data_IF_050922003569
#
_entry.id   IF_050922003569
#
_cell.length_a   1.000
_cell.length_b   1.000
_cell.length_c   1.000
_cell.angle_alpha   90.00
_cell.angle_beta   90.00
_cell.angle_gamma   90.00
#
_symmetry.space_group_name_H-M   'P 1'
#
loop_
_entity.id
_entity.type
_entity.pdbx_description
1 polymer ?
#
# COMPACT_ATOMS: atom_id res chain seq x y z
N UNK A 1 0.15 -18.99 8.71
CA UNK A 1 0.07 -18.56 9.97
C UNK A 1 -0.03 -16.64 9.44
N UNK A 2 0.68 -16.40 7.77
CA UNK A 2 0.52 -14.59 7.65
C UNK A 2 -1.09 -14.61 7.55
N UNK A 3 -2.03 -14.94 6.85
CA UNK A 3 -3.03 -15.32 6.55
C UNK A 3 -3.98 -14.88 7.79
N UNK A 4 -3.82 -15.62 9.09
CA UNK A 4 -4.38 -15.51 10.36
C UNK A 4 -3.81 -13.89 10.84
N UNK A 5 -2.76 -14.21 10.44
CA UNK A 5 -2.19 -12.68 11.42
C UNK A 5 -3.33 -11.38 10.54
N UNK A 6 -3.04 -11.73 9.16
CA UNK A 6 -3.79 -10.10 8.25
C UNK A 6 -5.23 -10.37 8.63
N UNK A 7 -5.93 -11.52 8.84
CA UNK A 7 -7.44 -11.38 9.16
C UNK A 7 -7.57 -11.08 10.37
N UNK A 8 -6.59 -11.40 11.44
CA UNK A 8 -6.99 -10.54 12.66
C UNK A 8 -6.65 -9.14 12.72
N UNK A 9 -5.53 -8.22 12.14
CA UNK A 9 -5.81 -7.23 12.07
C UNK A 9 -6.66 -6.63 11.56
N UNK A 10 -7.51 -7.32 10.20
CA UNK A 10 -8.41 -6.63 9.92
C UNK A 10 -9.63 -6.63 9.99
N UNK A 11 -10.09 -7.79 10.88
CA UNK A 11 -10.87 -7.66 11.98
C UNK A 11 -11.06 -6.36 13.14
N UNK A 12 -10.01 -6.20 13.95
CA UNK A 12 -9.53 -5.44 15.04
C UNK A 12 -9.87 -4.27 14.37
N UNK A 13 -8.98 -3.63 13.37
CA UNK A 13 -9.22 -2.45 12.55
C UNK A 13 -10.66 -2.20 12.53
N UNK A 14 -11.28 -2.67 11.88
CA UNK A 14 -13.05 -2.89 11.77
C UNK A 14 -13.45 -2.38 13.07
N UNK A 15 -13.00 -2.86 14.53
CA UNK A 15 -13.77 -3.46 15.13
C UNK A 15 -13.58 -1.81 16.09
N UNK A 16 -12.56 -1.11 15.89
CA UNK A 16 -11.90 -0.39 16.99
C UNK A 16 -12.12 1.12 16.03
N UNK A 17 -12.37 0.90 14.57
CA UNK A 17 -12.50 1.82 13.73
C UNK A 17 -10.96 2.75 13.57
N UNK A 18 -9.54 1.90 13.76
CA UNK A 18 -9.04 2.65 14.00
C UNK A 18 -8.34 2.94 11.92
N UNK A 19 -8.95 2.35 11.00
CA UNK A 19 -9.06 2.87 9.39
C UNK A 19 -9.12 4.66 9.61
N UNK A 20 -9.63 5.17 10.55
CA UNK A 20 -10.19 6.57 10.31
C UNK A 20 -8.79 7.05 10.66
N UNK A 21 -7.45 6.55 11.59
CA UNK A 21 -6.11 6.91 11.81
C UNK A 21 -5.19 6.25 10.76
N UNK A 22 -6.02 5.87 9.53
CA UNK A 22 -4.64 5.78 8.95
C UNK A 22 -3.98 4.30 9.34
N UNK A 23 -4.68 3.50 10.20
CA UNK A 23 -3.32 2.62 11.10
C UNK A 23 -3.20 1.37 10.00
N UNK A 24 -2.28 0.88 10.42
CA UNK A 24 -1.64 0.04 9.12
C UNK A 24 -0.97 -1.38 9.74
N UNK A 25 -0.19 -2.55 8.60
CA UNK A 25 0.17 -3.26 9.09
C UNK A 25 1.57 -3.81 7.92
N UNK A 26 2.68 -3.19 8.78
CA UNK A 26 3.91 -3.67 7.78
C UNK A 26 4.37 -4.91 7.74
N UNK A 27 4.69 -5.25 6.36
CA UNK A 27 4.68 -6.95 6.27
C UNK A 27 5.77 -7.76 6.77
N UNK A 28 6.39 -6.92 7.41
CA UNK A 28 7.28 -7.97 8.15
C UNK A 28 7.22 -7.89 9.93
N UNK A 29 5.95 -7.10 10.16
CA UNK A 29 5.14 -7.50 11.09
C UNK A 29 4.57 -8.81 10.92
N UNK A 30 3.58 -8.75 9.43
CA UNK A 30 3.05 -10.27 9.13
C UNK A 30 4.15 -11.18 9.16
N UNK A 31 5.34 -11.47 9.05
CA UNK A 31 5.92 -12.44 9.44
C UNK A 31 7.79 -12.28 9.01
N UNK A 32 8.32 -12.92 9.62
CA UNK A 32 10.22 -12.61 9.67
C UNK A 32 10.61 -12.42 8.57
N UNK A 33 10.24 -13.76 7.32
CA UNK A 33 10.27 -13.60 5.81
C UNK A 33 10.45 -12.25 5.70
N UNK A 34 9.35 -11.36 5.71
CA UNK A 34 9.40 -9.96 5.43
C UNK A 34 10.51 -9.13 5.95
N UNK A 35 11.58 -9.93 6.44
CA UNK A 35 12.57 -8.45 7.48
C UNK A 35 13.53 -7.97 6.26
N UNK A 36 13.69 -8.49 5.58
CA UNK A 36 15.20 -8.31 4.46
C UNK A 36 13.77 -7.19 3.36
N UNK A 37 14.42 -6.18 3.06
CA UNK A 37 13.99 -5.82 2.04
C UNK A 37 14.13 -6.10 0.10
N UNK A 38 15.12 -6.74 0.11
CA UNK A 38 14.86 -7.91 -1.41
C UNK A 38 13.66 -8.58 -1.65
N UNK A 39 12.95 -8.73 -0.42
CA UNK A 39 11.34 -9.43 -0.12
C UNK A 39 10.48 -8.56 -0.14
N UNK A 40 10.58 -7.45 0.09
CA UNK A 40 9.41 -6.62 -0.02
C UNK A 40 8.61 -6.29 -0.62
N UNK A 41 8.77 -6.49 -2.37
CA UNK A 41 8.30 -6.49 -3.15
C UNK A 41 7.19 -7.40 -3.18
N UNK A 42 7.72 -8.65 -3.57
CA UNK A 42 7.05 -10.03 -3.55
C UNK A 42 6.09 -10.06 -2.57
N UNK A 43 6.33 -10.09 -1.23
CA UNK A 43 5.71 -10.24 0.26
C UNK A 43 4.69 -9.35 0.54
N UNK A 44 5.01 -8.23 0.07
CA UNK A 44 3.74 -7.07 -0.23
C UNK A 44 2.66 -7.43 -1.06
N UNK A 45 2.89 -7.55 -2.31
CA UNK A 45 2.03 -8.30 -3.06
C UNK A 45 1.39 -9.69 -2.77
N UNK A 46 2.06 -10.70 -2.10
CA UNK A 46 1.57 -12.12 -1.45
C UNK A 46 0.62 -11.44 0.00
N UNK A 47 1.03 -10.54 0.89
CA UNK A 47 0.30 -10.00 1.51
C UNK A 47 -0.73 -9.26 1.18
N UNK A 48 -0.82 -8.73 0.34
CA UNK A 48 -2.20 -7.97 -0.43
C UNK A 48 -3.24 -8.82 -0.96
N UNK A 49 -2.58 -9.23 -1.27
CA UNK A 49 -3.68 -10.91 -2.36
C UNK A 49 -4.59 -11.66 -1.02
N UNK A 50 -3.71 -12.06 0.00
CA UNK A 50 -3.95 -12.66 1.04
C UNK A 50 -5.52 -12.14 1.47
N UNK A 51 -4.87 -10.20 2.05
CA UNK A 51 -5.92 -9.74 2.38
C UNK A 51 -7.35 -9.44 1.21
N UNK A 52 -6.97 -9.34 -0.04
CA UNK A 52 -8.09 -9.39 -0.69
C UNK A 52 -8.95 -10.67 -0.72
N UNK A 53 -8.56 -11.57 -0.47
CA UNK A 53 -8.96 -12.90 -0.45
C UNK A 53 -9.63 -12.82 1.06
N UNK A 54 -9.49 -13.01 1.91
CA UNK A 54 -10.03 -12.92 3.31
C UNK A 54 -11.17 -11.68 3.20
N UNK A 55 -10.85 -10.24 2.65
CA UNK A 55 -11.78 -9.28 2.55
C UNK A 55 -12.96 -9.77 1.37
N UNK A 56 -13.23 -10.37 0.82
CA UNK A 56 -14.22 -11.02 -0.34
C UNK A 56 -14.84 -12.08 0.07
N UNK A 57 -13.99 -13.24 1.35
CA UNK A 57 -14.47 -14.48 1.72
C UNK A 57 -15.87 -13.55 3.01
N UNK A 58 -15.31 -12.68 3.86
CA UNK A 58 -15.58 -12.30 4.64
C UNK A 58 -16.88 -11.21 4.33
N UNK A 59 -16.85 -10.87 3.05
CA UNK A 59 -18.07 -9.35 2.51
C UNK A 59 -17.75 -8.51 3.25
N UNK A 60 -16.56 -8.32 3.56
CA UNK A 60 -16.40 -6.97 4.43
C UNK A 60 -16.57 -5.89 3.15
N UNK A 61 -17.23 -4.50 3.85
CA UNK A 61 -17.53 -3.08 2.95
C UNK A 61 -16.32 -2.47 2.55
N UNK A 62 -15.26 -2.98 2.56
CA UNK A 62 -13.87 -1.82 2.61
C UNK A 62 -12.93 -2.33 1.08
N UNK A 63 -11.95 -1.38 1.11
CA UNK A 63 -11.24 -1.84 -0.06
C UNK A 63 -9.91 -2.22 1.11
N UNK A 64 -9.14 -2.88 0.62
CA UNK A 64 -7.86 -2.86 0.87
C UNK A 64 -6.75 -1.81 0.08
N UNK A 65 -5.56 -1.69 0.63
CA UNK A 65 -4.53 -1.15 -0.28
C UNK A 65 -2.89 -1.45 0.42
N UNK A 66 -2.30 -1.91 -0.92
CA UNK A 66 -1.07 -2.00 -0.24
C UNK A 66 0.24 -0.61 -0.33
N UNK A 67 0.51 -0.18 0.34
CA UNK A 67 1.50 1.20 -0.02
C UNK A 67 2.70 0.65 0.59
N UNK A 68 3.53 1.08 -0.85
CA UNK A 68 4.82 1.03 -1.06
C UNK A 68 5.82 2.50 -1.07
N UNK A 69 6.60 2.17 0.07
CA UNK A 69 7.22 4.04 0.97
C UNK A 69 8.38 3.62 -0.46
N UNK A 70 8.84 4.66 -1.53
CA UNK A 70 10.29 5.17 -1.88
C UNK A 70 10.76 6.41 -1.06
N UNK A 71 12.12 6.33 -2.04
CA UNK A 71 13.07 7.55 -1.39
C UNK A 71 12.54 8.62 -1.04
N UNK A 72 12.32 9.67 -0.53
CA UNK A 72 11.94 10.65 -0.62
C UNK A 72 13.34 11.51 -1.19
N UNK A 73 13.25 12.92 -1.59
CA UNK A 73 14.08 13.27 -2.38
C UNK A 73 13.84 15.17 -1.91
N UNK A 74 15.04 15.86 -2.40
CA UNK A 74 14.71 17.21 -2.11
C UNK A 74 14.26 18.11 -2.87
N UNK A 75 13.70 17.98 -4.18
CA UNK A 75 12.90 17.93 -4.87
C UNK A 75 11.94 16.84 -5.36
N UNK A 76 10.87 17.71 -6.75
CA UNK A 76 9.70 16.60 -7.27
C UNK A 76 11.02 15.69 -8.21
N UNK A 77 10.74 14.46 -8.10
CA UNK A 77 11.57 13.32 -9.12
C UNK A 77 10.27 13.38 -9.84
N UNK A 78 9.13 13.01 -9.89
CA UNK A 78 7.88 11.85 -10.64
C UNK A 78 8.57 10.73 -10.48
N UNK A 79 7.40 9.89 -11.65
CA UNK A 79 7.65 8.70 -11.39
C UNK A 79 8.84 8.74 -12.45
N UNK A 80 9.84 7.79 -11.93
CA UNK A 80 11.39 7.98 -12.86
C UNK A 80 11.24 6.11 -12.77
N UNK A 81 10.49 5.30 -12.64
CA UNK A 81 11.08 4.09 -12.65
C UNK A 81 9.74 3.40 -13.73
N UNK A 82 9.83 2.29 -14.45
CA UNK A 82 9.38 2.00 -15.34
C UNK A 82 9.08 0.42 -15.16
N UNK A 83 9.79 -0.37 -14.20
CA UNK A 83 9.65 -1.74 -14.09
C UNK A 83 9.78 -2.00 -12.50
N UNK A 84 9.51 -3.10 -12.41
CA UNK A 84 9.60 -3.75 -10.73
C UNK A 84 11.18 -3.58 -10.25
N UNK A 85 12.03 -4.17 -11.72
CA UNK A 85 13.34 -4.15 -11.08
C UNK A 85 13.89 -2.37 -10.72
N UNK A 86 13.51 -1.58 -10.98
CA UNK A 86 13.65 0.10 -10.91
C UNK A 86 13.31 0.56 -9.94
N UNK A 87 12.12 0.23 -9.33
CA UNK A 87 10.59 -0.11 -8.12
C UNK A 87 11.78 -0.29 -6.95
N UNK A 88 12.62 -1.62 -7.29
CA UNK A 88 13.34 -1.74 -5.99
C UNK A 88 14.56 -0.82 -5.78
N UNK A 89 15.04 0.14 -6.53
CA UNK A 89 16.12 0.79 -6.46
C UNK A 89 15.57 1.99 -6.07
N UNK A 90 14.37 2.44 -6.06
CA UNK A 90 13.42 3.35 -5.40
C UNK A 90 12.97 3.27 -3.67
N UNK A 91 12.94 2.09 -3.39
CA UNK A 91 12.65 1.50 -2.31
C UNK A 91 13.58 2.47 -0.64
N UNK A 92 12.39 2.97 0.06
CA UNK A 92 13.02 3.58 1.02
C UNK A 92 13.01 2.32 2.21
N UNK A 93 13.59 2.67 3.38
CA UNK A 93 14.07 2.02 4.71
C UNK A 93 12.90 1.68 5.10
N UNK A 94 11.53 1.93 4.84
CA UNK A 94 10.24 1.70 5.53
C UNK A 94 9.64 0.56 4.57
N UNK A 95 8.98 -0.99 5.35
CA UNK A 95 8.35 -2.02 4.63
C UNK A 95 6.99 -1.71 4.25
N UNK A 96 7.10 -2.11 3.00
CA UNK A 96 5.73 -2.08 2.73
C UNK A 96 4.23 -2.21 3.82
N UNK A 97 3.21 -1.38 3.63
CA UNK A 97 2.06 -1.54 4.78
C UNK A 97 0.88 -2.12 3.88
N UNK A 98 0.06 -3.07 5.18
CA UNK A 98 -1.76 -2.98 4.07
C UNK A 98 -2.10 -1.70 5.44
N UNK A 99 -2.79 -1.33 4.21
CA UNK A 99 -4.55 -0.60 5.08
C UNK A 99 -6.06 -1.12 4.38
N UNK A 100 -6.46 -0.62 5.29
CA UNK A 100 -8.28 -1.41 5.03
C UNK A 100 -8.89 0.24 5.64
N UNK A 101 -9.83 0.25 4.86
CA UNK A 101 -10.53 1.12 4.64
C UNK A 101 -12.40 1.21 4.35
N UNK A 102 -12.74 2.36 5.04
CA UNK A 102 -14.65 1.49 4.42
C UNK A 102 -14.79 2.27 2.88
N UNK A 103 -15.18 1.22 2.53
CA UNK A 103 -16.02 2.21 0.65
C UNK A 103 -16.74 3.75 1.17
N UNK A 104 -16.33 4.34 -0.06
CA UNK A 104 -17.04 6.12 -0.16
C UNK A 104 -16.24 6.68 1.27
N UNK A 105 -14.93 6.42 1.74
CA UNK A 105 -14.16 7.30 2.30
C UNK A 105 -13.63 8.49 1.74
N UNK A 106 -14.26 9.15 2.02
CA UNK A 106 -13.66 10.55 1.38
C UNK A 106 -12.01 11.27 1.26
N UNK A 107 -11.41 11.03 2.34
CA UNK A 107 -9.77 11.43 2.68
C UNK A 107 -8.99 10.95 1.29
N UNK A 108 -9.67 9.52 1.05
CA UNK A 108 -8.47 8.86 0.03
C UNK A 108 -9.03 9.59 -1.32
N UNK A 109 -10.25 9.49 -1.31
CA UNK A 109 -10.77 9.85 -2.82
C UNK A 109 -10.24 11.49 -3.09
N UNK A 110 -9.27 12.05 -2.30
CA UNK A 110 -9.53 13.36 -1.99
C UNK A 110 -7.83 13.18 -1.97
N UNK A 111 -7.15 12.16 -1.98
CA UNK A 111 -5.37 12.06 -2.16
C UNK A 111 -5.75 11.73 -3.61
N UNK A 112 -6.09 10.80 -4.00
CA UNK A 112 -6.46 9.87 -5.41
C UNK A 112 -6.01 11.59 -6.39
N UNK A 113 -6.86 12.18 -6.42
CA UNK A 113 -7.18 13.54 -7.47
C UNK A 113 -5.77 14.43 -7.61
N UNK A 114 -4.61 14.37 -6.83
CA UNK A 114 -3.42 14.70 -6.86
C UNK A 114 -2.27 13.64 -7.52
N UNK A 115 -2.83 12.31 -7.07
CA UNK A 115 -2.44 11.17 -7.20
C UNK A 115 -2.10 10.89 -9.14
N UNK A 116 -1.30 9.95 -9.14
CA UNK A 116 -0.55 10.03 -10.74
C UNK A 116 -0.89 8.25 -11.13
N UNK A 117 -1.90 8.01 -11.92
CA UNK A 117 -2.63 6.88 -12.20
C UNK A 117 -1.11 5.83 -12.86
N UNK A 118 -0.65 4.76 -12.51
CA UNK A 118 0.60 4.27 -12.93
C UNK A 118 -0.69 2.75 -13.14
N UNK A 119 0.26 2.46 -14.96
CA UNK A 119 -0.01 0.95 -15.38
C UNK A 119 1.29 0.15 -15.43
N UNK A 120 1.12 -0.43 -14.62
CA UNK A 120 2.57 -1.42 -14.40
C UNK A 120 2.23 -2.66 -15.40
N UNK A 121 2.75 -2.82 -16.34
CA UNK A 121 2.63 -3.87 -17.60
C UNK A 121 3.48 -5.09 -16.77
N UNK A 122 3.61 -4.96 -16.27
CA UNK A 122 4.58 -6.57 -15.39
C UNK A 122 3.71 -7.26 -14.56
N UNK A 123 3.05 -6.12 -13.62
CA UNK A 123 2.07 -6.90 -12.75
C UNK A 123 0.39 -6.77 -12.99
N UNK A 124 0.65 -8.17 -13.33
CA UNK A 124 -0.57 -8.76 -13.51
C UNK A 124 -1.49 -9.08 -12.61
N UNK A 125 -1.63 -7.91 -12.21
CA UNK A 125 -2.46 -7.82 -11.08
C UNK A 125 -4.25 -7.73 -11.31
N UNK A 126 -4.90 -8.59 -11.79
CA UNK A 126 -6.44 -8.64 -12.08
C UNK A 126 -7.09 -7.69 -10.45
N UNK A 127 -8.31 -6.65 -11.26
CA UNK A 127 -9.03 -5.95 -10.49
C UNK A 127 -7.84 -4.98 -9.14
N UNK A 128 -7.26 -4.66 -9.77
CA UNK A 128 -6.07 -3.69 -8.77
C UNK A 128 -5.25 -2.08 -9.48
N UNK A 129 -5.76 -1.08 -9.08
CA UNK A 129 -5.00 -0.13 -9.57
C UNK A 129 -4.34 0.59 -9.15
N UNK A 130 -2.81 1.12 -9.31
CA UNK A 130 -1.86 1.34 -8.97
C UNK A 130 -1.56 3.13 -9.23
N UNK A 131 -1.36 3.86 -7.70
CA UNK A 131 -1.24 5.23 -7.75
C UNK A 131 -0.03 5.55 -7.50
N UNK A 132 0.62 6.54 -7.87
CA UNK A 132 1.76 7.22 -7.46
C UNK A 132 1.32 7.95 -6.79
N UNK A 133 2.09 8.69 -5.20
CA UNK A 133 2.14 9.82 -5.04
C UNK A 133 3.18 10.53 -4.34
N UNK A 134 3.20 12.04 -4.53
CA UNK A 134 4.52 12.24 -4.36
C UNK A 134 4.10 14.13 -3.53
N UNK A 135 4.47 14.02 -2.15
CA UNK A 135 4.07 15.20 -1.88
C UNK A 135 4.79 15.73 -0.98
N UNK A 136 5.00 17.40 -0.72
CA UNK A 136 6.03 18.00 0.25
C UNK A 136 5.73 17.49 1.86
N UNK A 137 6.36 17.16 2.07
CA UNK A 137 6.19 16.84 4.12
C UNK A 137 5.74 18.36 4.30
N UNK A 138 5.40 18.43 5.42
CA UNK A 138 4.85 19.49 6.66
C UNK A 138 6.11 19.11 7.52
N UNK A 139 7.22 18.47 7.29
CA UNK A 139 7.48 18.54 9.17
C UNK A 139 9.21 18.20 8.28
N UNK A 140 9.57 18.16 6.68
CA UNK A 140 10.62 18.61 6.72
C UNK A 140 10.83 19.24 4.91
N UNK A 141 11.92 19.70 4.59
CA UNK A 141 11.52 20.03 3.19
C UNK A 141 11.93 18.65 1.88
N UNK A 142 11.32 17.83 2.19
CA UNK A 142 11.09 16.61 1.60
C UNK A 142 10.25 16.19 0.65
N UNK A 143 10.28 16.03 -0.45
CA UNK A 143 9.08 15.08 -0.70
C UNK A 143 8.94 13.65 -0.60
N UNK A 144 8.08 12.81 -0.03
CA UNK A 144 7.63 11.95 0.16
C UNK A 144 6.85 11.20 -1.39
N UNK A 145 7.15 9.85 -1.21
CA UNK A 145 6.92 9.63 -2.21
C UNK A 145 6.47 7.98 -1.90
N UNK A 146 5.67 7.55 -2.76
CA UNK A 146 4.69 6.24 -2.55
C UNK A 146 4.05 5.84 -3.73
N UNK A 147 4.06 4.34 -3.96
CA UNK A 147 3.10 3.72 -4.63
C UNK A 147 2.31 2.95 -3.55
N UNK A 148 0.47 3.40 -4.20
CA UNK A 148 -0.58 2.64 -3.72
C UNK A 148 -1.52 1.73 -4.61
N UNK A 149 -1.54 0.40 -3.83
CA UNK A 149 -1.75 -0.44 -4.95
C UNK A 149 -3.55 -0.90 -4.73
N UNK A 150 -4.94 -0.62 -4.88
CA UNK A 150 -5.80 -0.42 -4.24
C UNK A 150 -6.44 -1.63 -4.94
N UNK A 151 -7.44 -2.07 -4.52
CA UNK A 151 -8.02 -3.32 -4.52
C UNK A 151 -9.37 -3.28 -5.62
N UNK A 152 -9.74 -2.06 -5.55
CA UNK A 152 -10.82 -1.64 -6.67
C UNK A 152 -10.83 -0.26 -7.24
N UNK A 153 -11.02 -0.24 -8.11
CA UNK A 153 -11.76 1.10 -8.84
C UNK A 153 -12.31 1.91 -7.72
N UNK A 154 -11.34 3.41 -7.47
CA UNK A 154 -12.81 4.20 -6.39
C UNK A 154 -13.33 5.14 -7.61
#
# INVERSE_FOLDING_TARGET
MIEKVIKQWMLQIIQDHSWEKHNDLHIDEISDKFVESNTWINGGFDCFTIAKKIRNELKLPYFVELRIVLNSTDRPKGMNFKSISDLFQELSWTPPSLYLYEKGYDLFQTALKKAIKVDFIDLNLNDTQCYYFETLSTDDPEYYRSLAFVSEPL
#
